data_IF_397373713827
#
_entry.id   IF_397373713827
#
_cell.length_a   1.000
_cell.length_b   1.000
_cell.length_c   1.000
_cell.angle_alpha   90.00
_cell.angle_beta   90.00
_cell.angle_gamma   90.00
#
_symmetry.space_group_name_H-M   'P 1'
#
loop_
_entity.id
_entity.type
_entity.pdbx_description
1 polymer ?
#
# COMPACT_ATOMS: atom_id res chain seq x y z
N UNK A 1 -5.52 -9.89 14.83
CA UNK A 1 -4.74 -8.67 15.25
C UNK A 1 -5.64 -7.95 15.30
N UNK A 2 -5.60 -6.77 15.72
CA UNK A 2 -6.04 -5.39 15.36
C UNK A 2 -5.52 -4.33 16.45
N UNK A 3 -5.36 -2.86 15.66
CA UNK A 3 -4.60 -1.76 16.77
C UNK A 3 -4.50 -1.56 18.02
N UNK A 4 -5.93 -1.35 17.82
CA UNK A 4 -6.80 -1.13 18.99
C UNK A 4 -7.61 -2.44 20.62
N UNK A 5 -6.76 -3.87 19.83
CA UNK A 5 -6.32 -5.05 20.74
C UNK A 5 -8.49 -5.19 21.09
N UNK A 6 -8.99 -4.70 20.15
CA UNK A 6 -10.48 -5.28 20.09
C UNK A 6 -10.52 -6.50 19.96
N UNK A 7 -10.06 -6.90 18.98
CA UNK A 7 -9.46 -8.53 18.58
C UNK A 7 -8.36 -9.57 18.42
N UNK A 8 -8.11 -10.50 19.05
CA UNK A 8 -7.17 -11.34 18.50
C UNK A 8 -6.06 -10.49 19.38
N UNK A 9 -4.45 -10.14 18.68
CA UNK A 9 -3.39 -9.54 19.73
C UNK A 9 -3.67 -7.79 19.36
N UNK A 10 -3.41 -7.27 20.01
CA UNK A 10 -3.11 -5.88 20.04
C UNK A 10 -1.64 -5.54 19.53
N UNK A 11 -1.71 -5.03 18.23
CA UNK A 11 -0.69 -4.35 17.53
C UNK A 11 -0.55 -4.53 15.81
N UNK A 12 0.69 -3.89 15.51
CA UNK A 12 0.95 -4.04 13.78
C UNK A 12 0.80 -5.14 13.17
N UNK A 13 0.65 -5.23 11.93
CA UNK A 13 1.35 -6.13 11.78
C UNK A 13 2.94 -6.74 11.59
N UNK A 14 3.59 -5.89 11.71
CA UNK A 14 4.93 -6.12 11.96
C UNK A 14 5.32 -6.31 13.17
N UNK A 15 4.04 -6.51 14.13
CA UNK A 15 5.03 -6.85 15.06
C UNK A 15 4.84 -8.83 15.51
N UNK A 16 3.57 -8.68 14.91
CA UNK A 16 3.36 -10.12 15.09
C UNK A 16 4.52 -10.87 13.86
N UNK A 17 4.92 -10.00 12.55
CA UNK A 17 6.05 -10.68 11.58
C UNK A 17 6.97 -10.92 12.49
N UNK A 18 7.90 -9.92 12.99
CA UNK A 18 9.01 -10.17 13.77
C UNK A 18 9.06 -11.03 15.02
N UNK A 19 7.80 -11.42 15.60
CA UNK A 19 8.10 -12.46 16.17
C UNK A 19 8.14 -13.58 15.60
N UNK A 20 7.65 -13.93 14.32
CA UNK A 20 7.53 -15.03 13.75
C UNK A 20 8.67 -15.34 13.08
N UNK A 21 9.73 -14.49 12.82
CA UNK A 21 10.73 -14.43 12.09
C UNK A 21 11.67 -14.73 13.34
N UNK A 22 11.86 -14.29 14.33
CA UNK A 22 12.66 -14.52 15.46
C UNK A 22 12.40 -16.14 16.22
N UNK A 23 11.47 -16.34 15.99
CA UNK A 23 10.97 -17.38 16.22
C UNK A 23 12.03 -18.91 15.71
N UNK A 24 12.90 -18.65 14.95
CA UNK A 24 13.43 -19.53 13.96
C UNK A 24 12.63 -20.31 12.92
N UNK A 25 11.47 -19.81 13.01
CA UNK A 25 10.97 -20.65 11.64
C UNK A 25 11.09 -19.87 10.78
N UNK A 26 12.15 -20.74 9.36
CA UNK A 26 12.46 -19.86 8.10
C UNK A 26 11.36 -20.04 7.19
N UNK A 27 10.86 -18.65 6.76
CA UNK A 27 9.94 -18.37 5.65
C UNK A 27 11.30 -17.82 4.41
N UNK A 28 10.71 -18.39 3.32
CA UNK A 28 11.19 -18.58 1.54
C UNK A 28 10.90 -16.97 1.22
N UNK A 29 9.66 -16.35 1.94
CA UNK A 29 8.61 -15.33 1.14
C UNK A 29 7.82 -14.97 2.09
N UNK A 30 8.01 -13.46 1.65
CA UNK A 30 6.75 -12.25 2.63
C UNK A 30 6.24 -11.51 1.40
N UNK A 31 4.74 -11.61 1.36
CA UNK A 31 3.72 -10.48 0.81
C UNK A 31 2.76 -9.72 1.16
N UNK A 32 3.56 -8.42 1.05
CA UNK A 32 2.42 -7.28 1.92
C UNK A 32 1.60 -6.56 0.70
N UNK A 33 0.57 -6.39 1.16
CA UNK A 33 -0.79 -5.90 0.31
C UNK A 33 -1.10 -4.83 1.05
N UNK A 34 -0.74 -3.79 1.32
CA UNK A 34 -1.97 -2.84 1.99
C UNK A 34 -1.10 -0.87 1.95
N UNK A 35 -1.39 -0.18 3.57
CA UNK A 35 -1.01 0.83 3.06
C UNK A 35 0.46 0.89 3.08
N UNK A 36 0.65 2.07 1.85
CA UNK A 36 2.54 2.53 1.56
C UNK A 36 3.13 2.40 2.84
N UNK A 37 2.68 2.98 4.07
CA UNK A 37 3.58 3.31 5.42
C UNK A 37 3.77 1.13 6.06
N UNK A 38 2.71 0.57 5.88
CA UNK A 38 2.82 -1.18 6.60
C UNK A 38 3.40 -1.60 5.12
N UNK A 39 3.58 -1.27 4.09
CA UNK A 39 4.09 -2.12 3.15
C UNK A 39 5.95 -1.67 3.33
N UNK A 40 6.44 -0.55 3.78
CA UNK A 40 7.58 -0.15 3.78
C UNK A 40 7.82 -0.46 5.23
N UNK A 41 7.47 -0.41 5.97
CA UNK A 41 7.71 -1.31 7.31
C UNK A 41 7.99 -2.95 7.42
N UNK A 42 7.05 -3.29 6.79
CA UNK A 42 7.10 -5.10 6.72
C UNK A 42 8.70 -5.50 5.93
N UNK A 43 8.85 -4.55 4.93
CA UNK A 43 10.24 -4.82 3.69
C UNK A 43 10.76 -4.48 4.85
N UNK A 44 11.13 -3.42 5.78
CA UNK A 44 12.30 -3.33 6.91
C UNK A 44 12.27 -3.89 8.15
N UNK A 45 11.09 -4.90 8.39
CA UNK A 45 11.11 -6.32 9.48
C UNK A 45 11.60 -7.18 8.58
N UNK A 46 11.37 -7.51 7.34
CA UNK A 46 11.92 -8.64 6.81
C UNK A 46 13.89 -8.72 6.22
N UNK A 47 14.17 -7.24 6.28
CA UNK A 47 15.38 -7.08 5.69
C UNK A 47 16.62 -7.58 6.53
N UNK A 48 16.47 -7.69 7.43
CA UNK A 48 17.51 -7.94 8.75
C UNK A 48 18.02 -9.70 8.43
N UNK A 49 16.02 -10.15 8.28
CA UNK A 49 16.21 -11.93 8.21
C UNK A 49 16.74 -12.78 7.12
N UNK A 50 17.04 -11.16 6.02
CA UNK A 50 17.20 -11.69 4.36
C UNK A 50 16.22 -12.58 3.43
N UNK A 51 14.82 -12.39 4.24
CA UNK A 51 13.71 -13.06 3.73
C UNK A 51 13.09 -12.02 2.45
N UNK A 52 12.68 -13.08 1.47
CA UNK A 52 12.48 -12.32 -0.11
C UNK A 52 11.01 -11.22 0.35
N UNK A 53 11.10 -9.84 0.07
CA UNK A 53 9.88 -9.35 0.83
C UNK A 53 8.90 -8.86 -0.86
N UNK A 54 7.86 -9.15 -1.42
CA UNK A 54 7.49 -8.53 -2.40
C UNK A 54 6.03 -7.69 -1.64
N UNK A 55 6.04 -6.39 -2.53
CA UNK A 55 5.36 -5.58 -2.29
C UNK A 55 3.68 -5.25 -3.23
N UNK A 56 3.11 -5.49 -3.27
CA UNK A 56 2.29 -4.93 -4.15
C UNK A 56 1.43 -3.85 -4.28
N UNK A 57 2.34 -2.35 -4.76
CA UNK A 57 2.08 -0.79 -4.63
C UNK A 57 1.00 -0.56 -5.20
N UNK A 58 0.59 0.56 -4.27
CA UNK A 58 -0.84 0.95 -4.56
C UNK A 58 -0.64 2.50 -5.32
N UNK A 59 0.36 3.25 -6.51
CA UNK A 59 -0.04 4.35 -6.41
C UNK A 59 -0.81 4.98 -7.27
N UNK A 60 -1.22 6.17 -7.78
CA UNK A 60 -1.83 7.24 -8.76
C UNK A 60 -2.14 6.10 -9.67
N UNK A 61 -3.66 5.90 -10.36
CA UNK A 61 -3.38 5.36 -11.90
C UNK A 61 -4.27 5.92 -12.44
N UNK A 62 -3.91 6.24 -14.00
CA UNK A 62 -5.10 7.08 -14.98
C UNK A 62 -5.42 5.96 -15.91
N UNK A 63 -4.53 5.49 -16.88
CA UNK A 63 -4.88 4.93 -17.94
C UNK A 63 -4.52 3.90 -17.37
N UNK A 64 -3.61 2.34 -17.12
CA UNK A 64 -3.50 1.72 -16.47
C UNK A 64 -2.95 0.38 -17.35
N UNK A 65 -2.59 0.89 -18.66
CA UNK A 65 -2.15 0.18 -19.66
C UNK A 65 -0.64 0.93 -20.41
N UNK A 66 -0.09 1.67 -19.26
CA UNK A 66 1.92 2.03 -19.96
C UNK A 66 1.38 3.40 -20.44
N UNK A 67 0.72 3.99 -20.89
CA UNK A 67 0.52 5.46 -21.76
C UNK A 67 0.99 6.59 -20.93
N UNK A 68 0.59 6.78 -19.73
CA UNK A 68 0.45 8.30 -18.80
C UNK A 68 1.19 7.91 -17.68
N UNK A 69 2.30 7.48 -17.31
CA UNK A 69 3.06 7.41 -16.41
C UNK A 69 2.95 7.57 -15.41
N UNK A 70 1.49 7.91 -15.06
CA UNK A 70 1.01 8.48 -13.43
C UNK A 70 1.17 7.27 -12.81
N UNK A 71 1.74 6.29 -12.54
CA UNK A 71 1.39 4.70 -11.68
C UNK A 71 3.23 4.83 -11.66
N UNK A 72 3.98 5.72 -11.65
CA UNK A 72 5.36 5.18 -12.04
C UNK A 72 5.61 5.41 -10.37
N UNK A 73 6.88 4.60 -10.37
CA UNK A 73 7.44 4.17 -9.55
C UNK A 73 9.34 4.06 -9.22
N UNK A 74 9.74 4.64 -7.88
CA UNK A 74 11.35 4.23 -8.42
C UNK A 74 11.64 2.80 -7.79
N UNK A 75 12.20 1.88 -8.27
CA UNK A 75 11.97 0.50 -7.86
C UNK A 75 13.74 0.11 -8.04
N UNK A 76 14.71 -0.10 -7.12
CA UNK A 76 16.28 -0.13 -7.80
C UNK A 76 16.97 1.06 -8.39
N UNK A 77 16.61 1.74 -7.93
CA UNK A 77 16.82 3.23 -9.11
C UNK A 77 16.46 3.27 -10.22
N UNK A 78 15.47 2.92 -10.61
CA UNK A 78 15.00 2.85 -12.00
C UNK A 78 13.30 2.97 -11.97
N UNK A 79 13.15 3.64 -12.94
CA UNK A 79 11.79 4.31 -13.26
C UNK A 79 10.78 2.84 -13.46
N UNK A 80 9.66 2.39 -13.23
CA UNK A 80 9.23 1.70 -13.43
C UNK A 80 7.58 1.93 -13.44
N UNK A 81 6.81 1.49 -14.01
CA UNK A 81 5.25 1.89 -14.58
C UNK A 81 4.29 0.65 -13.40
N UNK A 82 4.15 1.05 -12.45
CA UNK A 82 3.27 -0.26 -11.86
C UNK A 82 2.21 -0.69 -12.30
N UNK A 83 1.34 -0.39 -13.22
CA UNK A 83 0.42 -0.90 -14.32
C UNK A 83 1.12 -1.87 -15.63
N UNK A 84 2.46 -1.91 -15.88
CA UNK A 84 2.49 -3.22 -17.07
C UNK A 84 3.75 -3.45 -16.26
N UNK A 85 4.56 -2.89 -15.46
CA UNK A 85 5.95 -3.52 -14.72
C UNK A 85 5.63 -4.18 -13.67
N UNK A 86 4.91 -4.22 -13.12
CA UNK A 86 4.24 -4.32 -11.32
C UNK A 86 3.01 -5.15 -11.67
N UNK A 87 2.02 -4.63 -10.60
CA UNK A 87 2.22 -3.48 -9.18
C UNK A 87 3.32 -4.05 -8.21
N UNK A 88 3.41 -5.47 -8.37
CA UNK A 88 4.29 -6.23 -7.11
C UNK A 88 6.19 -6.03 -7.28
N UNK A 89 6.06 -5.24 -6.50
CA UNK A 89 7.73 -5.57 -6.64
C UNK A 89 8.86 -5.47 -5.34
N UNK A 90 10.18 -6.12 -5.68
CA UNK A 90 10.67 -6.01 -4.72
C UNK A 90 10.76 -4.90 -3.03
N UNK A 91 9.95 -4.78 -2.53
CA UNK A 91 10.00 -4.03 -1.06
C UNK A 91 11.19 -3.86 -0.29
N UNK A 92 12.32 -4.81 -0.73
CA UNK A 92 13.75 -4.25 -0.18
C UNK A 92 14.44 -2.89 -0.84
N UNK A 93 13.85 -2.68 -2.27
CA UNK A 93 14.11 -1.97 -3.08
C UNK A 93 13.37 -0.57 -3.58
N UNK A 94 12.26 -0.34 -3.30
CA UNK A 94 10.91 0.72 -3.54
C UNK A 94 11.70 2.00 -2.88
N UNK A 95 11.55 3.09 -3.71
CA UNK A 95 11.62 3.75 -2.84
C UNK A 95 9.96 4.64 -2.16
N UNK A 96 9.95 4.29 -1.02
CA UNK A 96 9.02 4.79 -0.59
C UNK A 96 8.56 6.31 -0.14
N UNK A 97 9.42 6.98 -0.25
CA UNK A 97 9.32 7.85 0.30
C UNK A 97 8.98 9.52 -1.15
N UNK A 98 9.57 8.75 -2.47
CA UNK A 98 8.68 9.07 -3.37
C UNK A 98 7.86 8.99 -3.71
N UNK A 99 6.85 7.16 -3.02
CA UNK A 99 5.73 6.91 -3.60
C UNK A 99 4.92 7.62 -2.90
N UNK A 100 5.10 7.63 -1.35
CA UNK A 100 4.01 8.78 -0.35
C UNK A 100 3.72 10.14 -0.70
N UNK A 101 4.93 10.88 -1.15
CA UNK A 101 5.03 11.97 -1.51
C UNK A 101 4.00 11.91 -3.06
N UNK A 102 4.45 11.30 -3.81
CA UNK A 102 3.29 10.81 -5.29
C UNK A 102 1.82 11.02 -4.49
N UNK A 103 1.15 9.81 -3.66
CA UNK A 103 0.33 9.85 -3.70
C UNK A 103 -0.74 10.62 -2.59
N UNK A 104 0.48 11.45 -2.16
CA UNK A 104 0.08 12.68 -1.58
C UNK A 104 -0.59 14.05 -2.60
N UNK A 105 -0.61 14.26 -3.73
CA UNK A 105 -0.87 15.06 -5.25
C UNK A 105 -1.85 15.30 -4.62
N UNK A 106 -2.79 14.65 -4.72
CA UNK A 106 -4.15 15.33 -5.10
C UNK A 106 -5.16 15.40 -3.51
N UNK A 107 -4.50 15.69 -2.71
CA UNK A 107 -5.08 15.53 -0.93
C UNK A 107 -6.14 16.86 -0.71
N UNK A 108 -5.70 17.53 -1.38
CA UNK A 108 -6.42 19.07 -1.32
C UNK A 108 -8.09 18.81 -2.67
N UNK A 109 -7.48 18.40 -3.25
CA UNK A 109 -8.97 18.15 -3.86
C UNK A 109 -9.64 17.07 -4.08
N UNK A 110 -9.42 15.89 -3.29
CA UNK A 110 -10.00 14.74 -2.74
C UNK A 110 -11.03 15.95 -1.72
N UNK A 111 -10.33 16.01 -0.48
CA UNK A 111 -10.89 16.33 0.21
C UNK A 111 -12.23 17.55 0.22
N UNK A 112 -11.82 18.59 -1.11
CA UNK A 112 -12.70 19.52 -1.66
C UNK A 112 -13.76 18.59 -1.98
N UNK A 113 -13.60 17.69 -2.97
CA UNK A 113 -14.36 16.56 -3.68
C UNK A 113 -15.12 15.95 -2.56
N UNK A 114 -14.61 15.39 -1.39
CA UNK A 114 -15.47 14.66 -0.28
C UNK A 114 -16.37 15.03 0.47
N UNK A 115 -16.14 16.54 0.55
CA UNK A 115 -17.57 17.69 1.01
C UNK A 115 -18.55 17.98 -0.08
N UNK A 116 -18.39 17.82 -1.37
CA UNK A 116 -19.08 18.31 -2.51
C UNK A 116 -19.93 17.19 -3.06
N UNK A 117 -18.98 16.45 -3.02
CA UNK A 117 -19.38 15.21 -3.75
C UNK A 117 -20.68 14.34 -3.32
N UNK A 118 -21.73 13.67 -3.77
CA UNK A 118 -22.81 13.31 -3.39
C UNK A 118 -22.63 12.03 -4.44
N UNK A 119 -22.54 10.87 -3.18
CA UNK A 119 -22.42 9.63 -3.92
C UNK A 119 -23.89 9.51 -5.14
N UNK A 120 -23.86 8.77 -6.37
CA UNK A 120 -25.13 8.07 -6.81
C UNK A 120 -26.02 7.46 -6.25
N UNK A 121 -25.10 6.32 -5.30
CA UNK A 121 -25.52 5.80 -4.25
C UNK A 121 -26.81 6.07 -3.23
N UNK A 122 -25.70 7.19 -2.75
CA UNK A 122 -26.26 7.79 -1.21
C UNK A 122 -27.42 8.80 -1.96
N UNK A 123 -27.47 9.58 -2.65
CA UNK A 123 -28.25 9.78 -3.91
C UNK A 123 -29.84 9.40 -4.07
N UNK A 124 -29.21 7.78 -4.86
CA UNK A 124 -30.21 7.32 -4.78
C UNK A 124 -31.14 6.63 -3.50
N UNK A 125 -30.26 6.24 -2.06
CA UNK A 125 -31.05 6.29 -1.43
C UNK A 125 -31.80 7.51 -0.56
N UNK A 126 -31.59 8.26 -0.51
CA UNK A 126 -32.37 9.27 -0.73
C UNK A 126 -33.63 9.82 -0.90
N UNK A 127 -33.59 9.69 -2.62
CA UNK A 127 -35.12 9.54 -3.65
C UNK A 127 -35.50 8.40 -3.25
N UNK A 128 -35.29 6.96 -2.88
CA UNK A 128 -36.09 6.07 -2.26
C UNK A 128 -36.99 5.85 -1.04
N UNK A 129 -36.33 7.35 -0.17
CA UNK A 129 -36.75 7.33 1.56
C UNK A 129 -37.63 8.34 1.28
N UNK A 130 -37.82 9.02 0.18
CA UNK A 130 -38.79 9.91 -0.28
C UNK A 130 -40.44 9.03 -0.57
#
# INVERSE_FOLDING_TARGET
MTDDGSYGEKGFVTVKLQQLLESGKQYDEVLAIGPIPMMKFVSQTTKPFGVKTIVSLNPIMVDGTGMCGGCRVTVGGEVKFACVDGPDFDGHQVDYAELMNRNGVYREREAEVRQSHKCRIEKLGEELIK
#
